data_IF_092030127345
#
_entry.id   IF_092030127345
#
_cell.length_a   1.000
_cell.length_b   1.000
_cell.length_c   1.000
_cell.angle_alpha   90.00
_cell.angle_beta   90.00
_cell.angle_gamma   90.00
#
_symmetry.space_group_name_H-M   'P 1'
#
loop_
_entity.id
_entity.type
_entity.pdbx_description
1 polymer ?
#
# COMPACT_ATOMS: atom_id res chain seq x y z
N UNK A 1 -21.72 -11.48 -8.08
CA UNK A 1 -20.16 -11.17 -7.83
C UNK A 1 -19.73 -12.58 -8.30
N UNK A 2 -18.62 -12.46 -9.51
CA UNK A 2 -18.12 -13.63 -9.30
C UNK A 2 -16.83 -13.39 -8.26
N UNK A 3 -17.02 -15.18 -7.53
CA UNK A 3 -15.95 -14.91 -6.43
C UNK A 3 -14.34 -15.47 -7.25
N UNK A 4 -13.65 -15.37 -6.93
CA UNK A 4 -12.31 -15.45 -7.41
C UNK A 4 -12.27 -17.24 -7.36
N UNK A 5 -11.70 -17.76 -8.41
CA UNK A 5 -12.07 -19.46 -8.43
C UNK A 5 -10.82 -19.57 -7.69
N UNK A 6 -10.86 -20.52 -7.15
CA UNK A 6 -9.62 -21.34 -6.57
C UNK A 6 -8.95 -21.56 -7.52
N UNK A 7 -8.88 -22.10 -8.50
CA UNK A 7 -7.89 -22.19 -9.16
C UNK A 7 -7.06 -20.65 -9.77
N UNK A 8 -7.79 -19.79 -9.78
CA UNK A 8 -7.03 -17.96 -9.79
C UNK A 8 -6.49 -17.70 -8.97
N UNK A 9 -6.49 -18.65 -7.57
CA UNK A 9 -5.88 -18.07 -6.54
C UNK A 9 -4.36 -19.11 -6.35
N UNK A 10 -4.31 -19.95 -6.69
CA UNK A 10 -3.57 -21.04 -6.85
C UNK A 10 -2.33 -20.71 -8.19
N UNK A 11 -2.71 -20.32 -9.19
CA UNK A 11 -2.19 -19.26 -10.28
C UNK A 11 -1.67 -18.56 -9.42
N UNK A 12 -2.02 -17.75 -8.80
CA UNK A 12 -1.54 -16.09 -8.05
C UNK A 12 -0.22 -16.26 -7.40
N UNK A 13 -0.77 -17.43 -6.47
CA UNK A 13 0.48 -17.87 -5.65
C UNK A 13 1.66 -18.23 -6.56
N UNK A 14 1.52 -18.98 -7.33
CA UNK A 14 2.81 -19.80 -8.43
C UNK A 14 3.13 -18.57 -8.79
N UNK A 15 2.66 -17.84 -9.27
CA UNK A 15 3.35 -16.34 -9.68
C UNK A 15 4.29 -15.61 -8.94
N UNK A 16 3.47 -15.26 -7.39
CA UNK A 16 4.09 -14.71 -6.54
C UNK A 16 5.11 -15.41 -5.87
N UNK A 17 5.39 -16.76 -5.65
CA UNK A 17 6.68 -17.92 -5.43
C UNK A 17 7.54 -16.82 -6.63
N UNK A 18 7.41 -17.32 -8.21
CA UNK A 18 8.84 -16.93 -8.56
C UNK A 18 9.20 -15.38 -8.42
N UNK A 19 8.39 -14.40 -8.47
CA UNK A 19 8.85 -13.40 -8.26
C UNK A 19 9.29 -13.43 -6.46
N UNK A 20 9.52 -14.10 -5.74
CA UNK A 20 9.89 -14.17 -4.58
C UNK A 20 10.97 -14.79 -4.77
N UNK A 21 11.06 -15.88 -5.37
CA UNK A 21 12.88 -16.55 -5.72
C UNK A 21 13.58 -15.78 -6.58
N UNK A 22 13.01 -15.02 -7.30
CA UNK A 22 13.75 -13.68 -7.67
C UNK A 22 14.37 -12.72 -6.88
N UNK A 23 14.34 -12.27 -6.11
CA UNK A 23 14.29 -11.77 -4.87
C UNK A 23 16.01 -12.15 -4.32
N UNK A 24 16.77 -11.40 -4.57
CA UNK A 24 17.87 -11.42 -4.61
C UNK A 24 18.56 -11.84 -3.79
N UNK A 25 18.79 -13.08 -2.91
CA UNK A 25 19.18 -13.78 -1.59
C UNK A 25 20.30 -12.85 -0.61
N UNK A 26 21.19 -12.13 -2.07
CA UNK A 26 22.15 -11.26 -1.01
C UNK A 26 21.44 -10.05 -0.44
N UNK A 27 20.19 -9.36 -0.75
CA UNK A 27 19.65 -8.31 -0.37
C UNK A 27 19.25 -8.63 1.03
N UNK A 28 18.91 -9.74 1.25
CA UNK A 28 18.21 -10.51 2.41
C UNK A 28 18.65 -10.79 3.72
N UNK A 29 18.19 -9.90 5.42
CA UNK A 29 19.50 -10.74 6.44
C UNK A 29 18.85 -12.58 6.10
N UNK A 30 20.06 -13.21 6.89
CA UNK A 30 20.17 -14.75 6.98
C UNK A 30 18.84 -14.71 8.00
N UNK A 31 18.75 -14.55 8.33
CA UNK A 31 17.59 -14.70 9.53
C UNK A 31 15.97 -14.13 9.26
N UNK A 32 15.97 -13.45 8.11
CA UNK A 32 14.82 -13.32 8.02
C UNK A 32 14.79 -14.51 6.43
N UNK A 33 15.73 -14.69 5.59
CA UNK A 33 15.50 -16.13 4.67
C UNK A 33 14.95 -16.91 5.42
N UNK A 34 15.14 -17.68 6.64
CA UNK A 34 15.00 -18.28 7.64
C UNK A 34 13.67 -18.60 7.87
N UNK A 35 12.76 -17.23 8.23
CA UNK A 35 11.72 -16.94 8.09
C UNK A 35 10.73 -16.94 7.18
N UNK A 36 11.61 -16.51 5.86
CA UNK A 36 10.70 -16.17 4.66
C UNK A 36 10.51 -18.14 4.23
N UNK A 37 11.56 -18.92 4.35
CA UNK A 37 11.40 -20.36 3.87
C UNK A 37 10.43 -21.26 4.82
N UNK A 38 10.36 -20.67 5.64
CA UNK A 38 9.14 -21.65 6.94
C UNK A 38 7.91 -20.89 6.26
N UNK A 39 7.50 -19.69 6.35
CA UNK A 39 6.42 -19.29 5.96
C UNK A 39 5.72 -19.83 4.58
N UNK A 40 6.84 -20.13 3.46
CA UNK A 40 6.59 -20.49 2.33
C UNK A 40 6.20 -21.85 2.52
N UNK A 41 6.81 -22.75 3.65
CA UNK A 41 6.13 -24.08 3.45
C UNK A 41 5.08 -24.33 4.29
N UNK A 42 4.26 -23.00 5.33
CA UNK A 42 3.34 -23.38 5.25
C UNK A 42 1.90 -22.72 4.59
N UNK A 43 2.45 -21.46 3.62
CA UNK A 43 2.20 -21.54 2.09
C UNK A 43 1.66 -22.59 1.58
N UNK A 44 2.64 -23.42 1.02
CA UNK A 44 2.16 -24.40 0.49
C UNK A 44 1.31 -25.20 0.87
N UNK A 45 1.16 -25.64 2.22
CA UNK A 45 0.57 -26.81 2.81
C UNK A 45 -1.13 -26.35 2.79
N UNK A 46 -1.00 -25.01 2.82
CA UNK A 46 -2.85 -24.64 2.57
C UNK A 46 -3.69 -24.93 1.60
N UNK A 47 -5.05 -25.62 2.24
CA UNK A 47 -5.70 -26.08 1.83
C UNK A 47 -7.04 -25.65 1.56
N UNK A 48 -8.18 -25.55 0.71
CA UNK A 48 -9.61 -24.91 0.71
C UNK A 48 -9.39 -23.05 0.97
N UNK A 49 -10.47 -22.95 2.16
CA UNK A 49 -10.54 -21.25 2.21
C UNK A 49 -9.27 -20.68 2.79
N UNK A 50 -8.45 -21.24 2.99
CA UNK A 50 -7.44 -20.69 3.63
C UNK A 50 -6.66 -19.60 2.51
N UNK A 51 -6.46 -20.54 1.45
CA UNK A 51 -5.88 -19.99 0.38
C UNK A 51 -6.04 -18.80 -0.13
N UNK A 52 -7.37 -17.94 -0.05
CA UNK A 52 -7.03 -16.03 -0.18
C UNK A 52 -6.12 -16.03 1.35
N UNK A 53 -6.62 -15.67 2.51
CA UNK A 53 -5.37 -15.33 3.35
C UNK A 53 -3.80 -15.67 3.29
N UNK A 54 -3.52 -16.98 2.48
CA UNK A 54 -2.02 -17.15 2.31
C UNK A 54 -1.56 -16.47 0.94
N UNK A 55 -2.25 -15.92 -0.24
CA UNK A 55 -2.23 -14.94 -1.37
C UNK A 55 -1.77 -13.75 -0.60
N UNK A 56 -2.88 -12.97 0.61
CA UNK A 56 -2.75 -11.87 0.91
C UNK A 56 -1.12 -11.58 2.16
N UNK A 57 -1.11 -12.95 2.77
CA UNK A 57 0.32 -12.80 3.55
C UNK A 57 1.51 -12.75 2.88
N UNK A 58 1.47 -13.27 1.61
CA UNK A 58 2.32 -13.90 0.42
C UNK A 58 2.43 -12.00 -0.17
N UNK A 59 1.19 -11.27 -0.72
CA UNK A 59 1.64 -9.61 -0.89
C UNK A 59 2.56 -9.76 0.29
N UNK A 60 2.09 -9.26 1.71
CA UNK A 60 2.86 -8.52 2.36
C UNK A 60 4.05 -8.82 2.56
N UNK A 61 4.08 -10.12 2.74
CA UNK A 61 5.99 -10.69 2.94
C UNK A 61 6.54 -10.02 1.76
N UNK A 62 6.25 -10.24 0.59
CA UNK A 62 6.83 -9.91 -0.58
C UNK A 62 7.20 -8.11 -0.65
N UNK A 63 5.88 -7.19 0.24
CA UNK A 63 5.99 -5.85 0.09
C UNK A 63 7.32 -5.78 1.35
N UNK A 64 7.19 -6.48 2.49
CA UNK A 64 7.97 -5.88 3.38
C UNK A 64 9.65 -6.25 2.74
N UNK A 65 9.86 -7.95 1.97
CA UNK A 65 11.02 -7.91 1.81
C UNK A 65 11.87 -6.74 0.16
N UNK A 66 10.87 -6.37 0.25
CA UNK A 66 10.94 -6.08 -1.85
C UNK A 66 11.47 -4.12 -0.61
N UNK A 67 10.67 -3.65 0.33
CA UNK A 67 10.77 -2.21 0.80
C UNK A 67 11.67 -2.22 1.51
N UNK A 68 11.62 -3.05 2.95
CA UNK A 68 12.26 -3.20 4.03
C UNK A 68 14.08 -3.61 4.36
N UNK A 69 13.66 -4.40 3.41
CA UNK A 69 15.20 -5.35 3.63
C UNK A 69 14.70 -6.44 4.47
N UNK A 70 13.53 -7.07 5.06
CA UNK A 70 13.08 -8.00 6.27
C UNK A 70 11.97 -7.87 6.78
N UNK A 71 11.41 -9.20 7.38
CA UNK A 71 10.04 -9.38 7.48
C UNK A 71 10.09 -8.48 8.87
N UNK A 72 8.95 -8.36 9.17
CA UNK A 72 8.18 -7.89 10.38
C UNK A 72 7.06 -8.45 11.17
N UNK A 73 6.41 -7.81 11.76
CA UNK A 73 4.89 -9.04 11.97
C UNK A 73 4.29 -8.49 11.07
N UNK A 74 3.12 -10.18 10.69
CA UNK A 74 3.09 -11.26 11.30
C UNK A 74 3.84 -12.30 11.40
N UNK A 75 4.48 -11.91 10.62
CA UNK A 75 5.86 -13.28 10.51
C UNK A 75 7.08 -13.44 11.64
N UNK A 76 7.28 -12.51 11.74
CA UNK A 76 8.08 -12.74 12.85
C UNK A 76 7.54 -13.32 14.62
N UNK A 77 6.06 -13.47 14.46
CA UNK A 77 5.61 -14.04 15.78
C UNK A 77 5.81 -15.38 15.70
N UNK A 78 6.98 -15.96 16.34
CA UNK A 78 6.33 -17.78 16.00
C UNK A 78 5.08 -18.30 16.36
N UNK A 79 4.21 -17.87 17.22
CA UNK A 79 3.30 -18.13 17.47
C UNK A 79 1.95 -18.30 16.28
N UNK A 80 2.32 -17.21 15.32
CA UNK A 80 1.81 -17.25 14.64
C UNK A 80 1.69 -18.99 13.13
N UNK A 81 2.58 -19.18 13.27
CA UNK A 81 3.08 -20.26 12.31
C UNK A 81 2.21 -21.42 12.54
N UNK A 82 1.49 -21.56 14.01
CA UNK A 82 0.48 -22.84 14.01
C UNK A 82 -0.87 -21.82 13.80
N UNK A 83 -1.00 -21.35 13.96
CA UNK A 83 -2.51 -20.53 13.98
C UNK A 83 -3.11 -20.23 12.41
N UNK A 84 -4.12 -20.50 11.84
CA UNK A 84 -4.99 -20.11 11.47
C UNK A 84 -4.43 -18.97 10.13
N UNK A 85 -4.43 -18.79 9.02
CA UNK A 85 -4.11 -17.75 8.25
C UNK A 85 -5.12 -16.39 8.38
N UNK A 86 -6.23 -16.65 8.40
CA UNK A 86 -7.47 -15.85 8.64
C UNK A 86 -7.27 -15.21 9.91
N UNK A 87 -7.06 -15.82 10.38
CA UNK A 87 -6.90 -15.35 11.91
C UNK A 87 -5.83 -14.36 12.37
N UNK A 88 -4.27 -15.18 11.69
CA UNK A 88 -3.52 -14.20 12.20
C UNK A 88 -3.46 -12.89 10.68
N UNK A 89 -3.97 -12.74 9.85
CA UNK A 89 -4.55 -12.10 8.82
C UNK A 89 -5.68 -10.63 9.47
N UNK A 90 -6.19 -11.32 10.30
CA UNK A 90 -7.58 -10.67 11.08
C UNK A 90 -7.08 -9.96 11.72
N UNK A 91 -6.14 -10.16 12.47
CA UNK A 91 -5.35 -9.21 13.74
C UNK A 91 -4.31 -8.12 12.98
N UNK A 92 -3.95 -8.42 11.81
CA UNK A 92 -2.98 -7.16 10.92
C UNK A 92 -3.30 -5.91 10.55
N UNK A 93 -3.38 -5.27 11.94
CA UNK A 93 -3.90 -3.57 11.57
C UNK A 93 -3.44 -2.84 10.86
N UNK A 94 -2.36 -3.46 9.71
CA UNK A 94 -2.09 -2.46 8.75
C UNK A 94 -1.04 -1.47 9.19
N UNK A 95 -0.54 -1.45 10.45
CA UNK A 95 0.55 -0.68 11.35
C UNK A 95 1.99 -1.06 10.89
N UNK A 96 2.35 -0.48 9.70
CA UNK A 96 3.73 -0.84 9.07
C UNK A 96 4.64 0.14 10.36
N UNK A 97 5.12 -0.41 11.42
CA UNK A 97 5.70 0.02 12.27
C UNK A 97 7.27 0.34 11.58
N UNK A 98 7.43 1.47 10.62
CA UNK A 98 8.56 1.89 10.45
C UNK A 98 8.97 2.12 12.05
N UNK A 99 10.11 1.28 12.46
CA UNK A 99 10.70 1.41 13.35
C UNK A 99 11.49 3.10 12.98
N UNK A 100 11.19 3.59 13.62
CA UNK A 100 11.83 4.86 14.22
C UNK A 100 13.33 4.50 14.71
N UNK A 101 14.32 4.92 13.54
CA UNK A 101 15.53 4.45 13.96
C UNK A 101 15.75 4.71 15.01
N UNK A 102 16.10 3.92 15.83
CA UNK A 102 16.76 4.00 17.31
C UNK A 102 17.58 4.90 17.60
N UNK A 103 17.32 6.38 17.48
CA UNK A 103 18.40 7.61 17.09
C UNK A 103 18.67 7.93 18.03
N UNK A 104 19.59 6.85 19.28
CA UNK A 104 20.35 7.13 20.31
C UNK A 104 21.80 6.95 19.69
N UNK A 105 22.28 7.47 18.90
CA UNK A 105 23.97 7.14 18.97
C UNK A 105 24.12 9.14 17.92
N UNK A 106 24.62 9.58 18.55
CA UNK A 106 25.29 10.68 17.42
C UNK A 106 24.62 11.85 17.61
N UNK A 107 24.94 13.12 18.15
CA UNK A 107 23.77 14.38 17.49
C UNK A 107 25.08 15.34 17.68
N UNK A 108 26.32 15.04 16.88
CA UNK A 108 27.50 15.51 17.32
C UNK A 108 28.05 16.03 15.37
N UNK A 109 27.79 15.51 14.23
CA UNK A 109 28.24 15.98 12.99
C UNK A 109 27.25 16.50 12.00
N UNK A 110 26.31 17.39 12.55
CA UNK A 110 25.64 18.06 11.24
C UNK A 110 26.28 19.45 11.54
N UNK A 111 27.10 19.86 11.29
CA UNK A 111 27.74 21.45 11.11
C UNK A 111 28.66 22.01 10.44
N UNK A 112 29.20 21.30 9.34
CA UNK A 112 30.25 21.71 8.27
C UNK A 112 29.90 21.21 7.32
N UNK A 113 29.02 21.47 6.37
CA UNK A 113 28.49 21.56 4.74
C UNK A 113 28.46 22.57 4.08
N UNK A 114 28.90 23.96 4.58
CA UNK A 114 28.90 24.80 3.76
C UNK A 114 30.00 25.22 3.47
N UNK A 115 30.35 25.10 2.28
CA UNK A 115 31.72 25.67 1.46
C UNK A 115 31.62 25.98 0.08
N UNK A 116 31.27 26.95 -0.66
CA UNK A 116 31.88 27.21 -2.33
C UNK A 116 31.87 26.72 -3.36
N UNK A 117 30.46 27.33 -3.74
CA UNK A 117 30.48 27.56 -5.18
C UNK A 117 30.00 29.10 -6.02
N UNK A 118 30.65 30.24 -5.31
CA UNK A 118 30.54 31.33 -5.81
C UNK A 118 30.25 31.30 -7.17
N UNK A 119 29.41 31.79 -8.07
CA UNK A 119 28.83 31.51 -9.07
C UNK A 119 28.30 32.74 -9.49
N UNK A 120 29.03 33.74 -10.24
CA UNK A 120 28.89 34.79 -11.05
C UNK A 120 27.97 35.41 -11.86
N UNK A 121 27.05 35.82 -10.98
CA UNK A 121 25.71 36.74 -11.81
C UNK A 121 25.60 36.67 -13.07
N UNK A 122 24.70 35.96 -13.96
CA UNK A 122 23.84 36.83 -14.48
C UNK A 122 22.01 36.94 -14.40
N UNK A 123 21.84 38.47 -15.01
CA UNK A 123 20.83 38.81 -14.33
C UNK A 123 19.21 38.30 -15.09
N UNK A 124 19.06 36.88 -14.99
CA UNK A 124 18.06 36.61 -15.40
C UNK A 124 17.50 35.53 -14.45
N UNK A 125 17.86 35.51 -13.39
CA UNK A 125 17.33 34.37 -12.23
C UNK A 125 15.92 34.67 -11.27
N UNK A 126 15.62 35.80 -11.18
CA UNK A 126 14.44 36.80 -10.40
C UNK A 126 13.27 35.71 -10.39
N UNK A 127 12.99 35.14 -11.68
CA UNK A 127 11.30 34.67 -11.74
C UNK A 127 11.40 33.25 -11.55
N UNK A 128 12.50 32.61 -11.29
CA UNK A 128 13.24 30.71 -10.84
C UNK A 128 12.66 30.87 -9.31
N UNK A 129 13.11 31.99 -9.11
CA UNK A 129 13.27 32.24 -7.17
C UNK A 129 11.85 32.05 -6.28
N UNK A 130 11.15 32.89 -7.16
CA UNK A 130 9.65 32.83 -6.57
C UNK A 130 8.56 32.13 -7.53
N UNK A 131 8.81 30.91 -8.29
CA UNK A 131 8.16 29.69 -8.05
C UNK A 131 8.62 28.53 -7.44
N UNK A 132 9.80 28.83 -6.69
CA UNK A 132 10.08 28.00 -6.08
C UNK A 132 9.33 27.94 -4.65
N UNK A 133 9.42 29.41 -4.00
CA UNK A 133 8.92 30.00 -2.71
C UNK A 133 7.45 29.38 -3.08
N UNK A 134 6.49 29.60 -3.73
CA UNK A 134 5.10 28.87 -3.61
C UNK A 134 5.25 27.64 -3.92
N UNK A 135 6.09 26.71 -4.48
CA UNK A 135 5.96 25.59 -3.96
C UNK A 135 6.05 25.08 -2.62
N UNK A 136 7.30 25.91 -2.01
CA UNK A 136 7.52 25.74 -0.41
C UNK A 136 6.34 26.19 0.44
N UNK A 137 5.56 26.77 0.02
CA UNK A 137 4.35 27.57 0.77
C UNK A 137 3.17 26.58 0.34
N UNK A 138 2.70 26.17 -0.60
CA UNK A 138 1.88 25.06 -0.67
C UNK A 138 2.11 23.59 -0.38
N UNK A 139 3.69 23.23 -0.09
CA UNK A 139 3.97 21.79 0.31
C UNK A 139 3.98 21.79 1.92
N UNK A 140 4.15 23.19 2.60
CA UNK A 140 3.82 23.56 4.10
C UNK A 140 2.83 23.35 4.34
N UNK A 141 1.67 23.83 3.27
CA UNK A 141 0.51 23.93 3.79
C UNK A 141 -0.52 22.54 3.75
N UNK A 142 0.19 21.69 3.07
CA UNK A 142 -0.66 20.53 2.94
C UNK A 142 0.07 19.04 3.93
N UNK A 143 1.43 20.02 4.79
CA UNK A 143 2.05 19.14 5.55
C UNK A 143 1.38 19.43 6.45
N UNK A 144 0.49 20.97 7.10
CA UNK A 144 -0.27 21.25 7.99
C UNK A 144 -2.26 20.71 7.58
N UNK A 145 -2.36 20.43 7.19
CA UNK A 145 -3.60 19.67 7.20
C UNK A 145 -3.39 18.47 7.31
N UNK A 146 -2.44 17.59 6.96
CA UNK A 146 -1.98 16.30 7.02
C UNK A 146 -1.84 16.06 8.33
N UNK A 147 -1.24 17.15 9.39
CA UNK A 147 -1.10 17.30 10.87
C UNK A 147 -2.53 16.94 11.32
N UNK A 148 -3.75 18.33 11.12
CA UNK A 148 -5.07 18.24 11.37
C UNK A 148 -5.73 16.88 11.41
N UNK A 149 -5.54 16.39 9.84
CA UNK A 149 -6.21 14.96 9.87
C UNK A 149 -5.34 13.72 10.87
N UNK A 150 -4.36 13.82 11.00
CA UNK A 150 -3.99 12.72 11.85
C UNK A 150 -4.39 13.27 13.57
N UNK A 151 -4.65 14.14 13.36
CA UNK A 151 -4.78 14.46 15.08
C UNK A 151 -6.46 14.34 15.07
N UNK A 152 -7.12 14.95 14.12
CA UNK A 152 -8.86 14.01 14.01
C UNK A 152 -8.86 12.51 14.32
N UNK A 153 -8.00 11.91 13.01
CA UNK A 153 -7.87 9.98 13.23
C UNK A 153 -7.52 10.26 15.04
N UNK A 154 -6.71 10.33 15.39
CA UNK A 154 -6.57 10.13 17.04
C UNK A 154 -7.52 10.29 17.79
N UNK A 155 -8.03 11.61 17.71
CA UNK A 155 -9.56 12.30 18.40
C UNK A 155 -10.64 10.74 18.14
N UNK A 156 -10.96 10.38 16.93
CA UNK A 156 -12.10 9.49 16.67
C UNK A 156 -11.52 8.39 17.29
N UNK A 157 -10.28 7.67 17.29
CA UNK A 157 -9.51 6.38 17.89
C UNK A 157 -9.97 6.41 19.31
N UNK A 158 -9.65 7.47 20.00
CA UNK A 158 -10.15 7.85 21.73
C UNK A 158 -11.63 7.41 21.72
N UNK A 159 -12.42 8.02 21.14
CA UNK A 159 -13.79 8.06 21.15
C UNK A 159 -14.62 6.88 20.33
N UNK A 160 -13.98 5.97 19.82
CA UNK A 160 -13.98 4.68 18.96
C UNK A 160 -13.80 3.69 20.88
N UNK A 161 -12.93 3.97 21.07
CA UNK A 161 -12.49 3.01 22.04
C UNK A 161 -13.05 3.08 23.52
N UNK A 162 -13.79 4.90 23.85
CA UNK A 162 -14.43 4.98 24.85
C UNK A 162 -15.86 4.26 25.09
N UNK A 163 -16.17 4.20 23.29
CA UNK A 163 -17.71 3.75 23.33
C UNK A 163 -17.74 1.69 23.48
N UNK A 164 -16.41 1.44 22.94
CA UNK A 164 -15.97 -0.09 23.41
C UNK A 164 -16.44 -0.22 24.68
N UNK A 165 -15.43 0.32 25.30
CA UNK A 165 -15.19 -0.10 26.99
C UNK A 165 -16.61 0.20 27.43
N UNK A 166 -17.74 1.51 27.30
CA UNK A 166 -18.88 1.26 27.64
C UNK A 166 -20.13 0.69 27.55
N UNK A 167 -19.71 -0.01 25.97
CA UNK A 167 -20.40 -1.15 25.18
C UNK A 167 -19.82 -2.43 26.58
N UNK A 168 -19.14 -2.68 26.47
CA UNK A 168 -18.64 -3.78 27.49
C UNK A 168 -19.03 -3.80 28.83
N UNK A 169 -18.92 -2.64 29.36
CA UNK A 169 -19.26 -1.79 31.08
C UNK A 169 -21.09 -3.00 30.99
N UNK A 170 -21.32 -1.97 29.82
CA UNK A 170 -23.26 -2.35 30.12
C UNK A 170 -23.53 -3.74 29.72
N UNK A 171 -22.94 -4.58 29.22
CA UNK A 171 -22.93 -5.92 29.16
C UNK A 171 -22.87 -7.04 30.42
N UNK A 172 -21.59 -6.20 30.99
CA UNK A 172 -21.38 -6.70 32.48
C UNK A 172 -22.53 -6.61 33.45
N UNK A 173 -22.91 -5.35 33.17
CA UNK A 173 -23.82 -4.97 34.21
C UNK A 173 -25.26 -5.86 34.14
N UNK A 174 -25.39 -5.75 33.00
CA UNK A 174 -26.87 -6.44 32.26
C UNK A 174 -27.11 -8.32 32.72
N UNK A 175 -25.77 -8.47 32.84
CA UNK A 175 -25.54 -9.77 33.01
C UNK A 175 -25.64 -10.19 34.26
N UNK A 176 -25.02 -9.29 35.34
CA UNK A 176 -24.78 -9.20 36.86
C UNK A 176 -26.34 -8.76 37.22
N UNK A 177 -27.35 -8.39 36.65
CA UNK A 177 -28.89 -7.90 37.18
C UNK A 177 -29.81 -9.10 36.73
N UNK A 178 -29.26 -10.00 35.54
CA UNK A 178 -30.22 -11.31 35.57
C UNK A 178 -30.00 -12.63 36.27
N UNK A 179 -28.20 -12.78 36.92
CA UNK A 179 -28.36 -13.15 37.78
C UNK A 179 -28.62 -12.80 39.76
N UNK A 180 -28.77 -11.57 39.63
CA UNK A 180 -29.62 -11.20 40.96
C UNK A 180 -31.34 -11.32 40.70
N UNK A 181 -31.79 -11.21 39.59
CA UNK A 181 -33.34 -11.66 39.66
C UNK A 181 -33.68 -12.62 38.88
N UNK A 182 -32.86 -13.88 39.39
CA UNK A 182 -33.84 -15.04 39.50
C UNK A 182 -34.41 -15.44 40.53
N UNK A 183 -35.97 -15.33 40.74
CA UNK A 183 -36.35 -15.46 41.90
C UNK A 183 -36.13 -16.42 42.14
N UNK A 184 -36.37 -16.61 44.07
CA UNK A 184 -35.93 -17.63 45.16
C UNK A 184 -37.79 -18.32 44.70
N UNK A 185 -37.36 -19.19 43.83
CA UNK A 185 -39.11 -19.55 43.54
C UNK A 185 -39.02 -20.74 44.62
N UNK A 186 -40.17 -20.80 45.50
CA UNK A 186 -40.92 -21.05 46.64
C UNK A 186 -40.08 -22.88 46.52
N UNK A 187 -39.82 -22.46 48.35
CA UNK A 187 -40.04 -23.76 48.54
C UNK A 187 -41.00 -25.07 48.64
N UNK A 188 -41.32 -25.66 47.25
CA UNK A 188 -41.84 -26.98 47.34
C UNK A 188 -41.08 -27.75 47.67
N UNK A 189 -41.78 -28.50 48.96
CA UNK A 189 -41.30 -29.71 49.69
C UNK A 189 -41.79 -30.74 49.45
N UNK A 190 -40.68 -31.43 47.98
CA UNK A 190 -40.30 -32.05 47.46
C UNK A 190 -39.09 -32.41 47.35
N UNK A 191 -38.80 -33.67 47.68
CA UNK A 191 -37.47 -34.30 48.07
C UNK A 191 -36.36 -33.61 46.62
N UNK A 192 -35.49 -32.82 47.46
CA UNK A 192 -34.41 -32.59 46.37
C UNK A 192 -33.51 -33.91 46.03
N UNK A 193 -33.76 -33.99 44.79
CA UNK A 193 -32.73 -34.94 45.16
C UNK A 193 -31.64 -34.08 43.92
N UNK A 194 -30.47 -34.27 44.97
CA UNK A 194 -29.16 -33.68 44.17
C UNK A 194 -28.70 -33.73 42.68
N UNK A 195 -29.38 -34.61 42.22
CA UNK A 195 -28.87 -35.79 40.82
C UNK A 195 -29.50 -34.93 39.75
N UNK A 196 -30.60 -34.33 39.93
CA UNK A 196 -31.10 -33.27 38.69
C UNK A 196 -30.66 -32.15 38.29
N UNK A 197 -30.19 -30.95 38.93
CA UNK A 197 -29.14 -30.07 38.47
C UNK A 197 -27.74 -30.68 37.62
N UNK A 198 -27.22 -31.51 38.54
CA UNK A 198 -26.08 -32.68 37.98
C UNK A 198 -26.36 -33.27 36.17
N UNK A 199 -27.02 -33.77 36.04
CA UNK A 199 -27.96 -33.77 34.85
C UNK A 199 -28.29 -32.76 33.90
N UNK A 200 -28.98 -31.73 34.34
CA UNK A 200 -29.01 -30.23 33.56
C UNK A 200 -27.79 -29.76 33.00
N UNK A 201 -26.74 -30.02 33.81
CA UNK A 201 -25.27 -29.34 33.49
C UNK A 201 -24.87 -30.16 32.77
N UNK A 202 -24.47 -31.64 32.95
CA UNK A 202 -24.17 -32.37 32.08
C UNK A 202 -24.99 -32.32 30.57
N UNK A 203 -26.06 -32.59 30.23
CA UNK A 203 -26.68 -32.23 29.37
C UNK A 203 -26.99 -30.78 28.57
N UNK A 204 -26.49 -29.45 29.20
CA UNK A 204 -25.92 -28.36 28.63
C UNK A 204 -24.68 -28.08 27.99
N UNK A 205 -23.64 -29.15 28.78
CA UNK A 205 -21.79 -28.97 28.02
C UNK A 205 -22.35 -29.81 27.17
N UNK A 206 -22.69 -31.22 27.25
CA UNK A 206 -22.91 -31.95 25.87
C UNK A 206 -23.50 -31.30 24.44
N UNK A 207 -24.56 -30.68 25.25
CA UNK A 207 -25.37 -29.46 23.97
C UNK A 207 -24.45 -28.65 23.28
N UNK A 208 -23.24 -27.66 24.36
CA UNK A 208 -22.44 -27.12 23.65
C UNK A 208 -21.27 -27.29 23.31
N UNK A 209 -20.86 -28.97 23.52
CA UNK A 209 -19.56 -29.76 22.61
C UNK A 209 -19.85 -29.97 21.20
N UNK A 210 -21.41 -30.31 21.54
CA UNK A 210 -22.02 -30.44 20.24
C UNK A 210 -22.49 -29.01 18.91
N UNK A 211 -22.58 -28.21 19.64
CA UNK A 211 -22.36 -27.03 18.89
C UNK A 211 -21.00 -26.06 18.47
N UNK A 212 -20.10 -27.13 19.09
CA UNK A 212 -18.65 -26.62 19.24
C UNK A 212 -18.34 -27.41 17.94
N UNK A 213 -18.24 -28.59 17.81
CA UNK A 213 -18.01 -29.75 16.43
C UNK A 213 -18.89 -29.80 15.56
N UNK A 214 -19.92 -28.83 15.40
CA UNK A 214 -21.00 -28.91 14.31
C UNK A 214 -20.70 -28.30 12.80
N UNK A 215 -20.58 -29.22 11.69
CA UNK A 215 -19.88 -28.52 10.92
C UNK A 215 -20.52 -27.83 9.80
N UNK A 216 -21.93 -27.49 10.01
CA UNK A 216 -23.04 -26.70 8.93
C UNK A 216 -24.22 -27.45 8.64
N UNK A 217 -25.15 -27.16 7.88
CA UNK A 217 -26.50 -27.69 7.58
C UNK A 217 -26.71 -28.86 7.28
N UNK A 218 -26.04 -29.59 6.87
CA UNK A 218 -25.78 -30.98 6.70
C UNK A 218 -26.02 -31.96 8.01
N UNK A 219 -25.94 -31.35 9.37
CA UNK A 219 -25.69 -32.35 10.50
C UNK A 219 -27.15 -31.23 11.60
N UNK A 220 -27.94 -32.05 12.31
CA UNK A 220 -28.54 -31.53 12.92
C UNK A 220 -28.04 -31.32 14.37
N UNK A 221 -28.44 -30.46 14.77
CA UNK A 221 -27.78 -29.55 16.18
C UNK A 221 -28.17 -30.43 17.34
N UNK A 222 -29.46 -30.52 17.16
CA UNK A 222 -30.72 -31.27 18.67
C UNK A 222 -30.13 -30.08 19.72
N UNK A 223 -29.94 -29.16 19.84
CA UNK A 223 -29.03 -28.15 21.10
C UNK A 223 -30.28 -28.43 21.92
N UNK A 224 -31.78 -27.84 21.96
CA UNK A 224 -32.67 -27.88 22.83
C UNK A 224 -32.80 -28.98 23.15
N UNK A 225 -32.79 -30.02 22.56
CA UNK A 225 -33.32 -31.41 22.59
C UNK A 225 -32.16 -31.78 23.85
N UNK A 226 -31.21 -31.41 23.54
CA UNK A 226 -29.88 -32.24 24.35
C UNK A 226 -29.89 -31.59 25.38
N UNK A 227 -30.29 -30.44 25.93
CA UNK A 227 -30.29 -29.49 26.54
C UNK A 227 -31.38 -29.82 27.90
N UNK A 228 -32.50 -29.93 27.14
CA UNK A 228 -33.79 -30.09 28.11
C UNK A 228 -34.16 -31.63 27.90
N UNK A 229 -33.11 -32.46 27.64
CA UNK A 229 -33.27 -34.03 27.88
C UNK A 229 -33.99 -34.21 28.98
N UNK A 230 -34.13 -33.79 30.40
CA UNK A 230 -34.20 -34.11 31.82
C UNK A 230 -36.02 -33.97 31.46
N UNK A 231 -36.09 -32.80 31.31
CA UNK A 231 -37.68 -32.07 30.95
C UNK A 231 -38.52 -33.17 30.15
N UNK A 232 -37.84 -33.32 28.83
CA UNK A 232 -38.38 -34.58 27.60
C UNK A 232 -38.49 -35.70 28.18
N UNK A 233 -37.63 -36.38 28.76
CA UNK A 233 -38.07 -37.85 29.23
C UNK A 233 -39.25 -37.87 30.26
N UNK A 234 -39.71 -36.78 31.27
CA UNK A 234 -40.38 -36.64 32.52
C UNK A 234 -41.63 -35.93 31.21
N UNK A 235 -41.58 -35.40 30.08
CA UNK A 235 -42.91 -34.87 29.46
C UNK A 235 -42.63 -35.29 28.20
N UNK A 236 -43.18 -36.26 27.42
CA UNK A 236 -42.84 -36.97 25.98
C UNK A 236 -43.67 -35.81 25.30
N UNK A 237 -44.72 -35.24 25.85
CA UNK A 237 -45.21 -34.28 24.95
C UNK A 237 -44.76 -33.12 24.57
N UNK A 238 -43.43 -32.27 25.12
CA UNK A 238 -42.67 -31.16 24.77
C UNK A 238 -41.81 -31.74 23.72
N UNK A 239 -41.77 -32.87 23.13
CA UNK A 239 -40.38 -33.32 22.20
C UNK A 239 -40.91 -32.76 20.85
N UNK A 240 -41.66 -32.80 20.64
CA UNK A 240 -42.26 -32.24 18.94
C UNK A 240 -42.44 -30.83 19.27
N UNK A 241 -42.65 -29.83 20.26
CA UNK A 241 -42.33 -28.54 20.23
C UNK A 241 -41.16 -27.84 20.26
N UNK A 242 -39.79 -29.19 21.04
CA UNK A 242 -39.05 -28.76 21.14
C UNK A 242 -38.24 -29.19 19.98
N UNK A 243 -38.27 -30.07 19.39
CA UNK A 243 -37.77 -30.14 17.99
C UNK A 243 -38.43 -28.90 16.95
N UNK A 244 -39.48 -28.91 17.02
CA UNK A 244 -39.53 -27.31 16.33
C UNK A 244 -38.69 -26.44 16.37
N UNK A 245 -38.50 -26.07 17.56
CA UNK A 245 -37.43 -25.04 18.62
C UNK A 245 -35.87 -25.26 17.88
N UNK A 246 -35.71 -26.02 17.96
CA UNK A 246 -34.34 -26.50 17.59
C UNK A 246 -34.22 -26.17 15.83
N UNK A 247 -34.95 -26.32 14.92
CA UNK A 247 -34.93 -26.43 13.60
C UNK A 247 -34.92 -24.62 13.66
N UNK A 248 -35.58 -24.21 14.34
CA UNK A 248 -35.68 -23.08 14.61
C UNK A 248 -34.47 -22.02 14.71
N UNK A 249 -33.76 -23.11 15.58
CA UNK A 249 -32.51 -22.26 16.29
C UNK A 249 -31.25 -22.94 15.17
N UNK A 250 -31.31 -23.76 14.99
CA UNK A 250 -30.32 -24.17 13.41
C UNK A 250 -31.01 -23.29 12.20
N UNK A 251 -31.91 -22.47 11.79
CA UNK A 251 -31.85 -21.89 10.95
C UNK A 251 -31.36 -20.53 11.22
N UNK A 252 -31.63 -19.93 12.62
CA UNK A 252 -31.14 -18.88 13.22
C UNK A 252 -29.61 -18.51 13.31
N UNK A 253 -28.78 -19.82 13.71
CA UNK A 253 -27.21 -20.33 13.26
C UNK A 253 -26.80 -20.01 11.78
N UNK A 254 -27.18 -21.03 11.51
CA UNK A 254 -27.13 -20.61 10.09
C UNK A 254 -27.04 -19.44 9.09
N UNK A 255 -28.27 -18.66 9.54
CA UNK A 255 -28.65 -17.63 8.79
C UNK A 255 -27.12 -16.20 9.38
N UNK A 256 -27.27 -16.62 10.65
CA UNK A 256 -26.31 -15.95 11.32
C UNK A 256 -24.51 -16.27 10.79
N UNK A 257 -24.19 -17.60 10.87
CA UNK A 257 -23.17 -17.81 10.18
C UNK A 257 -22.68 -17.05 8.77
N UNK A 258 -24.17 -17.57 7.62
CA UNK A 258 -24.00 -16.89 6.60
C UNK A 258 -23.20 -15.27 6.56
N UNK A 259 -24.67 -14.60 7.61
CA UNK A 259 -24.66 -12.95 7.41
C UNK A 259 -23.11 -13.27 7.84
N UNK A 260 -22.43 -13.58 8.71
CA UNK A 260 -20.87 -13.46 9.35
C UNK A 260 -19.73 -13.53 7.99
N UNK A 261 -20.16 -14.91 7.29
CA UNK A 261 -19.21 -15.32 6.09
C UNK A 261 -19.46 -14.36 4.92
N UNK A 262 -20.91 -13.58 4.73
CA UNK A 262 -20.55 -12.72 3.59
C UNK A 262 -20.03 -10.91 4.35
N UNK A 263 -20.17 -10.47 5.33
CA UNK A 263 -19.62 -9.45 5.83
C UNK A 263 -17.64 -9.99 5.97
N UNK A 264 -17.59 -11.17 6.58
CA UNK A 264 -16.16 -11.17 6.45
C UNK A 264 -15.67 -11.26 4.51
N UNK A 265 -15.83 -11.90 3.95
CA UNK A 265 -15.80 -11.73 2.84
C UNK A 265 -15.53 -10.93 2.16
N UNK A 266 -16.76 -9.24 2.30
CA UNK A 266 -17.00 -8.09 1.90
C UNK A 266 -15.88 -7.45 2.31
N UNK A 267 -15.57 -7.61 3.82
CA UNK A 267 -14.52 -7.25 4.45
C UNK A 267 -13.34 -7.47 3.86
N UNK A 268 -12.56 -8.69 3.53
CA UNK A 268 -11.54 -9.25 2.57
C UNK A 268 -11.54 -8.46 1.49
N UNK A 269 -12.69 -8.60 0.50
CA UNK A 269 -12.37 -8.34 -0.77
C UNK A 269 -12.08 -6.26 -0.73
N UNK A 270 -12.47 -6.06 -0.07
CA UNK A 270 -12.12 -4.67 0.45
C UNK A 270 -10.97 -4.08 0.61
N UNK A 271 -10.21 -5.22 1.70
CA UNK A 271 -8.83 -4.73 1.71
C UNK A 271 -7.99 -5.15 1.05
N UNK A 272 -8.77 -6.21 -0.46
CA UNK A 272 -7.77 -6.48 -1.84
C UNK A 272 -7.93 -5.32 -2.51
N UNK A 273 -9.07 -4.65 -2.85
CA UNK A 273 -9.05 -3.65 -3.77
C UNK A 273 -8.34 -2.34 -2.93
N UNK A 274 -7.97 -2.38 -1.82
CA UNK A 274 -7.16 -1.18 -1.28
C UNK A 274 -5.58 -1.49 -1.31
N UNK A 275 -5.44 -2.86 -1.28
CA UNK A 275 -4.07 -3.18 -1.55
C UNK A 275 -3.43 -3.76 -2.59
N UNK A 276 -4.12 -3.37 -3.41
CA UNK A 276 -4.18 -3.77 -5.27
C UNK A 276 -4.28 -2.09 -5.77
N UNK A 277 -5.16 -1.54 -4.89
CA UNK A 277 -5.00 0.42 -5.24
C UNK A 277 -4.31 0.88 -5.09
N UNK A 278 -3.21 0.45 -3.80
CA UNK A 278 -1.62 1.07 -3.12
C UNK A 278 -0.71 0.51 -3.64
N UNK A 279 -0.82 -1.09 -4.39
CA UNK A 279 0.44 -1.10 -5.23
C UNK A 279 0.35 -0.28 -6.62
N UNK A 280 -0.94 -0.24 -7.11
CA UNK A 280 -1.09 0.45 -8.47
C UNK A 280 -0.36 1.68 -8.27
N UNK A 281 -0.92 2.41 -7.48
CA UNK A 281 -0.49 3.82 -7.45
C UNK A 281 1.05 3.72 -7.41
N UNK A 282 1.84 3.48 -6.26
CA UNK A 282 3.03 3.14 -6.07
C UNK A 282 4.20 2.82 -6.98
N UNK A 283 2.89 1.48 -7.98
CA UNK A 283 3.85 1.85 -9.45
C UNK A 283 4.13 2.62 -10.55
N UNK A 284 2.74 3.41 -10.80
CA UNK A 284 2.32 4.46 -11.39
C UNK A 284 3.55 6.01 -10.79
N UNK A 285 3.87 6.33 -9.78
CA UNK A 285 4.76 6.88 -9.29
C UNK A 285 6.27 6.62 -9.21
N UNK A 286 6.82 5.19 -9.40
CA UNK A 286 7.67 4.50 -9.84
C UNK A 286 7.80 5.15 -11.41
N UNK A 287 7.14 4.57 -12.62
CA UNK A 287 7.08 5.04 -13.34
C UNK A 287 7.42 6.42 -13.70
N UNK A 288 6.97 7.12 -13.17
CA UNK A 288 6.94 8.42 -13.56
C UNK A 288 8.10 9.13 -12.74
N UNK A 289 8.99 8.73 -11.65
CA UNK A 289 10.26 8.81 -11.66
C UNK A 289 10.97 8.45 -12.25
N UNK A 290 10.88 7.31 -13.05
CA UNK A 290 11.80 6.69 -14.20
C UNK A 290 11.89 7.28 -15.58
N UNK A 291 10.20 8.16 -15.88
CA UNK A 291 10.57 8.75 -16.90
C UNK A 291 11.25 10.48 -16.77
N UNK A 292 11.09 10.99 -15.42
CA UNK A 292 12.28 12.50 -15.09
C UNK A 292 13.44 11.94 -14.85
N UNK A 293 13.99 10.54 -14.61
CA UNK A 293 14.93 10.42 -14.66
C UNK A 293 15.85 10.14 -15.72
N UNK A 294 14.97 9.50 -16.88
CA UNK A 294 15.27 9.19 -18.09
C UNK A 294 15.36 10.52 -19.03
N UNK A 295 14.60 11.62 -18.78
CA UNK A 295 14.22 12.78 -19.15
C UNK A 295 15.78 13.51 -18.95
N UNK A 296 16.31 13.94 -17.90
CA UNK A 296 17.14 14.58 -17.02
C UNK A 296 18.88 13.80 -17.66
N UNK A 297 18.65 12.43 -17.69
CA UNK A 297 19.70 11.77 -18.87
C UNK A 297 19.87 12.12 -20.34
N UNK A 298 18.59 12.16 -21.26
CA UNK A 298 18.26 12.95 -22.05
C UNK A 298 19.22 14.27 -22.35
N UNK A 299 18.42 15.29 -21.48
CA UNK A 299 19.29 16.67 -20.91
C UNK A 299 20.66 16.79 -21.06
N UNK A 300 21.49 15.78 -20.04
CA UNK A 300 22.70 15.93 -20.22
C UNK A 300 23.77 15.11 -21.24
N UNK A 301 22.87 14.07 -21.94
CA UNK A 301 23.35 13.83 -23.21
C UNK A 301 23.59 14.65 -24.53
N UNK A 302 22.44 15.23 -24.13
CA UNK A 302 22.46 16.92 -25.06
C UNK A 302 23.18 17.65 -24.81
N UNK A 303 23.33 18.20 -23.57
CA UNK A 303 24.56 19.14 -23.22
C UNK A 303 26.08 18.46 -23.47
N UNK A 304 26.20 17.22 -23.65
CA UNK A 304 27.57 16.79 -23.87
C UNK A 304 27.41 16.71 -25.87
N UNK A 305 26.51 16.61 -26.18
CA UNK A 305 26.66 16.96 -27.48
C UNK A 305 26.62 18.13 -28.10
N UNK A 306 26.14 18.59 -27.63
CA UNK A 306 26.79 20.79 -27.63
C UNK A 306 27.47 21.39 -27.23
N UNK A 307 28.12 20.49 -26.14
CA UNK A 307 29.35 21.01 -25.85
C UNK A 307 30.79 20.63 -26.73
N UNK A 308 30.67 18.95 -27.26
CA UNK A 308 31.44 18.06 -28.11
C UNK A 308 31.32 18.88 -29.57
N UNK A 309 30.07 19.89 -30.22
CA UNK A 309 30.23 20.06 -30.67
C UNK A 309 30.60 21.19 -31.21
N UNK A 310 30.20 21.96 -30.30
CA UNK A 310 31.35 23.18 -30.17
C UNK A 310 32.74 23.54 -29.85
N UNK A 311 33.43 22.15 -29.33
CA UNK A 311 34.76 22.11 -29.47
C UNK A 311 35.33 22.05 -30.65
N UNK A 312 34.64 21.23 -31.50
CA UNK A 312 34.99 20.70 -32.79
C UNK A 312 34.95 21.89 -33.85
N UNK A 313 33.96 22.76 -33.44
CA UNK A 313 33.59 24.25 -33.94
C UNK A 313 35.01 25.22 -33.71
N UNK A 314 35.10 25.42 -32.64
CA UNK A 314 36.43 26.08 -32.16
C UNK A 314 37.85 24.97 -32.73
N UNK A 315 37.63 24.22 -31.91
CA UNK A 315 39.24 23.50 -33.36
C UNK A 315 39.24 23.57 -34.82
N UNK A 316 37.94 24.01 -35.43
CA UNK A 316 38.05 23.98 -36.89
C UNK A 316 38.49 25.21 -37.58
N UNK A 317 38.19 26.03 -36.60
CA UNK A 317 38.10 27.79 -36.61
C UNK A 317 39.78 27.87 -36.58
N UNK A 318 39.95 27.43 -35.43
CA UNK A 318 41.53 27.74 -34.92
C UNK A 318 42.35 27.10 -36.57
N UNK A 319 41.79 25.96 -36.85
CA UNK A 319 42.81 25.19 -38.07
C UNK A 319 42.59 26.12 -39.28
N UNK A 320 41.73 26.82 -39.52
CA UNK A 320 41.60 27.86 -40.50
C UNK A 320 42.27 29.33 -40.52
N UNK A 321 41.77 29.42 -39.12
CA UNK A 321 42.80 30.69 -38.89
C UNK A 321 44.39 30.60 -38.83
N UNK A 322 44.96 29.40 -38.22
CA UNK A 322 46.38 28.92 -38.65
C UNK A 322 46.78 28.59 -40.30
N UNK A 323 46.12 28.20 -41.18
CA UNK A 323 46.20 27.70 -42.74
C UNK A 323 46.06 29.58 -43.13
N UNK A 324 45.27 30.40 -42.30
CA UNK A 324 45.05 31.78 -43.31
C UNK A 324 46.79 32.37 -42.77
N UNK A 325 46.69 32.22 -41.66
CA UNK A 325 48.35 33.21 -41.11
C UNK A 325 49.34 32.77 -41.94
N UNK A 326 49.58 31.42 -42.55
CA UNK A 326 50.58 31.08 -43.02
C UNK A 326 50.47 31.15 -44.39
N UNK A 327 49.37 31.27 -44.89
CA UNK A 327 49.18 31.80 -46.10
C UNK A 327 49.76 33.18 -46.49
N UNK A 328 48.83 34.18 -45.24
CA UNK A 328 49.53 35.86 -45.53
C UNK A 328 51.14 35.87 -44.66
N UNK A 329 51.69 35.59 -43.92
CA UNK A 329 52.34 35.87 -43.23
C UNK A 329 53.40 35.55 -43.95
N UNK A 330 53.64 35.00 -45.04
CA UNK A 330 54.84 34.51 -46.04
C UNK A 330 55.45 35.90 -46.96
N UNK A 331 54.27 37.08 -47.02
CA UNK A 331 54.38 38.33 -48.05
C UNK A 331 55.19 39.24 -47.42
N UNK A 332 55.25 39.41 -45.69
CA UNK A 332 55.81 40.23 -45.32
C UNK A 332 57.24 39.85 -45.05
N UNK A 333 58.46 39.73 -45.50
CA UNK A 333 59.31 40.76 -46.00
C UNK A 333 59.22 42.30 -45.67
N UNK A 334 59.19 42.62 -44.57
CA UNK A 334 59.13 44.01 -43.38
C UNK A 334 60.07 44.59 -44.68
N UNK A 335 58.90 45.66 -45.47
CA UNK A 335 59.18 47.04 -45.98
C UNK A 335 58.54 47.69 -46.69
N UNK A 336 57.26 47.39 -46.56
CA UNK A 336 55.98 48.45 -47.01
C UNK A 336 54.49 48.31 -46.84
N UNK A 337 54.87 48.46 -45.54
CA UNK A 337 52.90 48.49 -44.73
C UNK A 337 52.79 49.56 -43.34
N UNK A 338 54.26 50.65 -43.70
CA UNK A 338 53.67 51.37 -42.58
C UNK A 338 53.23 52.81 -43.56
N UNK A 339 52.85 52.87 -44.78
CA UNK A 339 52.66 54.01 -46.20
C UNK A 339 51.09 53.87 -46.26
N UNK A 340 50.46 52.52 -46.36
CA UNK A 340 48.61 53.16 -46.36
C UNK A 340 47.89 53.12 -45.30
N UNK A 341 48.37 52.39 -44.48
CA UNK A 341 47.06 52.61 -43.08
C UNK A 341 46.87 54.48 -42.34
N UNK A 342 47.43 55.29 -43.55
CA UNK A 342 46.53 56.78 -42.56
C UNK A 342 45.90 57.45 -43.80
N UNK A 343 45.35 56.48 -45.03
CA UNK A 343 44.59 57.31 -45.25
C UNK A 343 42.83 57.17 -45.72
N UNK A 344 42.02 55.70 -45.41
CA UNK A 344 40.97 55.14 -44.92
C UNK A 344 40.50 54.60 -43.98
N UNK A 345 39.89 55.90 -42.86
CA UNK A 345 38.90 56.05 -42.11
C UNK A 345 38.18 57.62 -42.16
N UNK A 346 37.18 57.94 -42.74
CA UNK A 346 36.07 59.04 -42.26
C UNK A 346 35.62 58.60 -40.93
N UNK A 347 35.83 59.04 -39.92
CA UNK A 347 34.76 59.20 -38.33
C UNK A 347 33.60 59.61 -39.13
N UNK A 348 33.19 58.21 -38.87
CA UNK A 348 31.25 58.53 -38.90
C UNK A 348 30.68 56.91 -38.82
N UNK A 349 30.70 56.75 -37.40
CA UNK A 349 29.93 55.99 -37.20
C UNK A 349 28.80 56.43 -35.83
N UNK A 350 27.74 56.62 -36.56
CA UNK A 350 26.58 56.60 -35.70
C UNK A 350 26.01 55.48 -35.34
N UNK A 351 25.94 55.48 -33.95
CA UNK A 351 25.21 54.78 -33.13
C UNK A 351 23.89 54.30 -33.16
N UNK A 352 23.51 54.04 -33.77
CA UNK A 352 21.84 53.51 -34.11
C UNK A 352 21.95 52.18 -33.00
N UNK A 353 20.90 52.26 -31.90
CA UNK A 353 20.31 51.34 -30.98
C UNK A 353 19.20 50.97 -31.66
N UNK A 354 19.57 49.87 -32.08
CA UNK A 354 17.81 49.03 -32.45
C UNK A 354 17.52 48.15 -31.09
N UNK A 355 16.82 49.22 -30.87
CA UNK A 355 16.00 48.33 -29.36
C UNK A 355 15.15 47.44 -29.96
N UNK A 356 15.22 45.91 -29.81
CA UNK A 356 14.73 45.02 -29.58
C UNK A 356 13.82 44.90 -28.61
N UNK A 357 12.33 45.06 -29.18
CA UNK A 357 10.84 44.84 -28.38
C UNK A 357 10.80 43.27 -28.66
N UNK A 358 10.59 42.24 -27.87
CA UNK A 358 10.46 41.00 -27.81
C UNK A 358 8.35 41.51 -27.18
N UNK A 359 7.98 41.73 -28.06
CA UNK A 359 6.15 41.55 -27.43
C UNK A 359 6.18 40.11 -27.21
N UNK A 360 5.82 39.54 -26.05
CA UNK A 360 5.34 38.06 -25.66
C UNK A 360 3.59 38.22 -26.15
N UNK A 361 3.11 37.28 -27.30
CA UNK A 361 1.77 37.42 -27.48
C UNK A 361 1.20 35.82 -27.39
N UNK A 362 0.86 36.00 -26.22
CA UNK A 362 -0.10 34.42 -25.64
C UNK A 362 -1.09 34.20 -26.65
N UNK A 363 -0.72 33.14 -27.55
CA UNK A 363 -1.81 32.59 -28.16
C UNK A 363 -2.39 31.65 -27.48
N UNK A 364 -3.36 31.69 -27.05
CA UNK A 364 -4.23 30.29 -25.67
C UNK A 364 -4.75 29.60 -27.53
N UNK A 365 -4.37 28.68 -27.78
CA UNK A 365 -5.02 27.56 -28.74
C UNK A 365 -5.76 26.53 -27.97
N UNK A 366 -7.09 26.26 -28.05
CA UNK A 366 -7.75 24.89 -27.00
C UNK A 366 -6.91 24.04 -28.02
N UNK A 367 -6.27 22.43 -27.35
CA UNK A 367 -5.81 21.65 -27.49
C UNK A 367 -7.12 20.56 -27.28
N UNK A 368 -7.97 20.03 -28.99
CA UNK A 368 -8.75 19.18 -29.07
C UNK A 368 -8.61 18.29 -27.87
N UNK A 369 -9.98 17.46 -27.70
CA UNK A 369 -10.04 16.23 -27.40
C UNK A 369 -9.64 14.90 -28.62
N UNK A 370 -9.29 14.37 -27.36
CA UNK A 370 -8.45 13.02 -28.11
C UNK A 370 -10.21 12.18 -28.57
N UNK A 371 -10.90 12.03 -29.34
CA UNK A 371 -11.76 10.86 -29.55
C UNK A 371 -11.28 9.72 -29.24
N UNK A 372 -12.02 8.99 -28.70
CA UNK A 372 -11.43 7.17 -28.36
C UNK A 372 -12.34 6.58 -29.85
N UNK A 373 -11.73 6.59 -30.02
CA UNK A 373 -12.05 5.35 -31.10
C UNK A 373 -12.16 4.15 -30.42
N UNK A 374 -13.66 3.65 -31.08
CA UNK A 374 -13.93 2.07 -30.07
C UNK A 374 -13.83 1.23 -31.52
N UNK A 375 -12.09 0.74 -31.47
CA UNK A 375 -11.72 -0.32 -31.87
C UNK A 375 -12.41 -1.89 -31.25
N UNK A 376 -13.10 -2.30 -31.78
CA UNK A 376 -13.80 -3.35 -31.47
C UNK A 376 -12.55 -4.61 -31.85
N UNK A 377 -12.13 -5.08 -30.83
CA UNK A 377 -10.89 -6.03 -30.31
C UNK A 377 -11.70 -7.70 -31.00
N UNK A 378 -11.74 -8.44 -32.05
CA UNK A 378 -11.94 -8.92 -32.61
C UNK A 378 -11.19 -10.51 -32.26
N UNK A 379 -11.11 -10.78 -31.14
CA UNK A 379 -10.32 -11.88 -30.57
C UNK A 379 -11.12 -12.53 -29.47
N UNK A 380 -12.07 -13.43 -30.05
CA UNK A 380 -12.72 -14.13 -29.20
C UNK A 380 -13.65 -15.17 -29.81
N UNK A 381 -13.29 -16.42 -30.31
CA UNK A 381 -13.90 -17.28 -31.16
C UNK A 381 -13.28 -18.81 -30.57
N UNK A 382 -13.53 -19.66 -30.23
CA UNK A 382 -13.17 -21.10 -30.28
C UNK A 382 -12.62 -21.34 -29.01
N UNK A 383 -13.11 -21.83 -27.90
CA UNK A 383 -13.72 -23.25 -27.63
C UNK A 383 -15.04 -23.11 -26.57
N UNK A 384 -15.83 -23.94 -27.28
CA UNK A 384 -16.96 -25.22 -26.83
C UNK A 384 -17.77 -26.04 -28.08
N UNK A 385 -16.35 -26.94 -27.92
CA UNK A 385 -17.39 -28.47 -28.34
C UNK A 385 -16.60 -29.31 -27.56
#
# INVERSE_FOLDING_TARGET
MGGLSECALDRHFAAQLRVISNLKVNKLRKSDHGITQQWLKIFSQVSGQEKYARNCLMLLMYGQLKEMGRLGKPFTDPRNTQRHLDDVLSEYNGKIYMAKPDSKDNDDALTNMACCGDISHTTEDDHLSHKLDHKISSIKDLWQANQKFIKEIDLLHSQTSDLALDSKNRKLNTQKQISFQLPNSTKTKGENNPDIMSDIWKSSMQAMNRLKKWTGPNEQIDFLSTCLQHEINNMPELQEQVAKLDRHFEHVVNFLIEQTCERHDKNMMNLYDRLFKQQKELQQVKEEHLRQLNHMLEYQNRQKQISDEQFMWEKNANRTARATTDRYGHKNSKTQIESEYQQCYPNDVQTTEMNFNANNNVGDQPMGQPMYDNGSCSYCKARSQ
#
